data_IF_221106939447
#
_entry.id   IF_221106939447
#
_cell.length_a   1.000
_cell.length_b   1.000
_cell.length_c   1.000
_cell.angle_alpha   90.00
_cell.angle_beta   90.00
_cell.angle_gamma   90.00
#
_symmetry.space_group_name_H-M   'P 1'
#
loop_
_entity.id
_entity.type
_entity.pdbx_description
1 polymer ?
#
# COMPACT_ATOMS: atom_id res chain seq x y z
N UNK A 1 -17.57 -32.99 71.33
CA UNK A 1 -17.67 -31.55 70.36
C UNK A 1 -17.38 -32.02 68.77
N UNK A 2 -18.41 -31.67 68.22
CA UNK A 2 -19.44 -30.78 67.40
C UNK A 2 -17.98 -30.16 66.55
N UNK A 3 -18.26 -30.18 65.42
CA UNK A 3 -19.42 -29.96 64.63
C UNK A 3 -18.80 -30.49 62.63
N UNK A 4 -19.91 -31.15 62.06
CA UNK A 4 -20.68 -30.34 60.94
C UNK A 4 -20.17 -30.75 59.53
N UNK A 5 -20.43 -31.71 58.74
CA UNK A 5 -21.65 -31.87 57.74
C UNK A 5 -21.06 -31.14 56.44
N UNK A 6 -21.13 -32.16 55.25
CA UNK A 6 -22.01 -32.90 54.48
C UNK A 6 -21.08 -33.64 53.24
N UNK A 7 -21.66 -34.41 53.13
CA UNK A 7 -21.88 -35.11 51.20
C UNK A 7 -21.12 -34.27 50.73
N UNK A 8 -20.48 -35.41 49.71
CA UNK A 8 -20.19 -35.73 48.27
C UNK A 8 -21.32 -36.52 47.45
N UNK A 9 -22.53 -36.03 47.28
CA UNK A 9 -23.86 -36.67 46.24
C UNK A 9 -22.83 -36.45 44.75
N UNK A 10 -22.75 -37.41 44.41
CA UNK A 10 -23.38 -37.77 42.51
C UNK A 10 -24.42 -37.25 42.20
N UNK A 11 -23.55 -35.82 41.42
CA UNK A 11 -24.70 -35.05 40.37
C UNK A 11 -24.52 -35.15 38.86
N UNK A 12 -25.05 -36.19 38.53
CA UNK A 12 -25.08 -36.07 36.83
C UNK A 12 -26.01 -34.95 36.48
N UNK A 13 -25.11 -33.72 35.85
CA UNK A 13 -25.83 -32.90 35.52
C UNK A 13 -25.92 -32.84 33.99
N UNK A 14 -26.72 -33.10 33.20
CA UNK A 14 -27.33 -32.48 31.77
C UNK A 14 -27.16 -31.18 31.89
N UNK A 15 -25.78 -30.56 31.72
CA UNK A 15 -26.13 -29.11 30.63
C UNK A 15 -26.31 -29.33 29.19
N UNK A 16 -27.48 -29.16 28.84
CA UNK A 16 -28.00 -28.77 27.33
C UNK A 16 -26.42 -28.11 26.44
N UNK A 17 -26.54 -28.59 25.34
CA UNK A 17 -26.07 -28.25 24.03
C UNK A 17 -26.33 -27.04 23.78
N UNK A 18 -25.58 -25.65 24.51
CA UNK A 18 -26.24 -24.71 23.97
C UNK A 18 -25.16 -24.52 22.84
N UNK A 19 -25.73 -24.65 21.32
CA UNK A 19 -25.39 -24.22 20.05
C UNK A 19 -25.23 -22.76 20.10
N UNK A 20 -23.76 -22.64 20.20
CA UNK A 20 -23.42 -21.32 19.89
C UNK A 20 -23.60 -21.16 18.44
N UNK A 21 -24.57 -19.60 17.96
CA UNK A 21 -24.63 -19.63 16.63
C UNK A 21 -23.22 -19.44 15.82
N UNK A 22 -23.03 -20.34 14.87
CA UNK A 22 -21.92 -20.75 13.74
C UNK A 22 -22.18 -19.52 13.64
N UNK A 23 -21.34 -18.27 13.77
CA UNK A 23 -20.73 -16.86 13.13
C UNK A 23 -20.60 -17.35 11.86
N UNK A 24 -21.44 -16.66 10.99
CA UNK A 24 -22.40 -16.84 9.49
C UNK A 24 -20.51 -16.83 8.97
N UNK A 25 -20.05 -17.49 8.25
CA UNK A 25 -18.77 -18.00 7.44
C UNK A 25 -18.82 -16.77 6.34
N UNK A 26 -19.66 -15.36 6.25
CA UNK A 26 -19.40 -14.57 5.84
C UNK A 26 -19.33 -13.28 6.63
N UNK A 27 -18.58 -13.33 8.09
CA UNK A 27 -18.05 -11.69 7.82
C UNK A 27 -17.17 -11.28 6.75
N UNK A 28 -17.91 -10.51 5.52
CA UNK A 28 -17.29 -10.02 4.56
C UNK A 28 -16.00 -9.27 4.81
N UNK A 29 -14.93 -9.55 5.30
CA UNK A 29 -13.77 -8.85 5.84
C UNK A 29 -13.63 -7.54 4.79
N UNK A 30 -14.21 -6.06 5.35
CA UNK A 30 -14.17 -5.00 4.65
C UNK A 30 -13.09 -4.84 4.14
N UNK A 31 -12.60 -4.95 2.45
CA UNK A 31 -11.29 -4.57 2.13
C UNK A 31 -10.83 -2.84 2.22
N UNK A 32 -9.72 -3.09 2.79
CA UNK A 32 -9.09 -1.59 2.39
C UNK A 32 -8.16 -1.14 1.24
N UNK A 33 -8.31 -0.40 0.00
CA UNK A 33 -7.37 0.33 -0.28
C UNK A 33 -7.15 1.45 -0.38
N UNK A 34 -5.63 1.29 -0.15
CA UNK A 34 -4.96 2.76 0.35
C UNK A 34 -4.31 3.21 -1.22
N UNK A 35 -4.68 4.59 -2.04
CA UNK A 35 -4.51 5.16 -3.26
C UNK A 35 -2.70 6.20 -2.89
N UNK A 36 -2.38 6.18 -3.51
CA UNK A 36 -1.07 7.06 -3.18
C UNK A 36 -0.98 7.51 -4.83
N UNK A 37 -1.40 9.09 -4.74
CA UNK A 37 -0.83 10.11 -5.66
C UNK A 37 0.46 10.51 -6.09
N UNK A 38 1.15 10.57 -6.66
CA UNK A 38 2.69 11.14 -6.60
C UNK A 38 3.03 12.14 -7.73
N UNK A 39 1.89 12.46 -9.16
CA UNK A 39 2.11 13.24 -9.52
C UNK A 39 1.95 14.83 -9.18
N UNK A 40 2.75 15.46 -9.61
CA UNK A 40 2.66 17.22 -9.53
C UNK A 40 1.64 17.55 -9.56
N UNK A 41 1.11 17.26 -10.94
CA UNK A 41 0.42 17.68 -11.66
C UNK A 41 -1.31 17.40 -10.91
N UNK A 42 -2.34 18.17 -10.88
CA UNK A 42 -3.60 17.93 -10.55
C UNK A 42 -4.70 17.93 -11.90
N UNK A 43 -4.18 18.55 -12.68
CA UNK A 43 -5.22 18.89 -13.83
C UNK A 43 -3.77 18.44 -15.04
N UNK A 44 -4.69 16.88 -16.37
CA UNK A 44 -3.83 16.71 -17.09
C UNK A 44 -2.93 15.75 -16.61
N UNK A 45 -3.03 15.04 -15.39
CA UNK A 45 -2.23 14.13 -15.09
C UNK A 45 -3.10 12.17 -15.55
N UNK A 46 -2.48 12.13 -16.27
CA UNK A 46 -2.87 10.56 -17.21
C UNK A 46 -2.96 9.33 -15.84
N UNK A 47 -1.18 9.52 -15.04
CA UNK A 47 -1.23 8.36 -14.48
C UNK A 47 -2.69 8.65 -12.97
N UNK A 48 -2.96 9.72 -12.94
CA UNK A 48 -4.35 10.20 -12.09
C UNK A 48 -5.32 9.97 -12.82
N UNK A 49 -5.77 10.39 -13.77
CA UNK A 49 -6.73 9.69 -14.91
C UNK A 49 -7.27 8.46 -14.66
N UNK A 50 -5.95 7.56 -15.22
CA UNK A 50 -6.04 5.89 -15.06
C UNK A 50 -5.87 5.36 -13.40
N UNK A 51 -6.07 6.30 -12.97
CA UNK A 51 -6.14 5.82 -11.02
C UNK A 51 -6.90 5.62 -10.89
N UNK A 52 -8.39 7.11 -11.22
CA UNK A 52 -9.46 7.01 -11.09
C UNK A 52 -10.61 5.88 -11.70
N UNK A 53 -9.81 5.87 -13.33
CA UNK A 53 -10.58 4.53 -13.70
C UNK A 53 -10.58 3.57 -12.85
N UNK A 54 -8.95 2.92 -12.48
CA UNK A 54 -8.59 1.91 -11.94
C UNK A 54 -9.56 1.89 -10.30
N UNK A 55 -9.97 2.86 -9.79
CA UNK A 55 -10.35 3.01 -8.02
C UNK A 55 -12.13 2.77 -8.61
N UNK A 56 -12.55 3.20 -9.90
CA UNK A 56 -13.70 2.65 -9.90
C UNK A 56 -14.26 1.32 -10.27
N UNK A 57 -13.24 0.87 -11.00
CA UNK A 57 -13.25 -0.46 -11.14
C UNK A 57 -12.83 -1.50 -9.63
N UNK A 58 -11.96 -1.16 -9.14
CA UNK A 58 -11.76 -2.18 -7.87
C UNK A 58 -12.97 -1.91 -6.69
N UNK A 59 -13.20 -0.78 -7.17
CA UNK A 59 -14.62 -0.20 -6.14
C UNK A 59 -15.81 -1.21 -6.57
N UNK A 60 -15.97 -0.98 -7.95
CA UNK A 60 -17.05 -2.14 -8.60
C UNK A 60 -17.08 -3.25 -8.09
N UNK A 61 -16.03 -3.93 -7.99
CA UNK A 61 -15.81 -5.20 -7.45
C UNK A 61 -15.62 -5.58 -6.04
N UNK A 62 -15.78 -4.55 -5.36
CA UNK A 62 -15.45 -4.38 -4.10
C UNK A 62 -16.63 -2.96 -2.89
N UNK A 63 -17.79 -3.33 -3.58
CA UNK A 63 -18.41 -2.36 -3.00
C UNK A 63 -18.49 -1.85 -1.44
N UNK A 64 -18.03 -2.92 -0.77
CA UNK A 64 -18.50 -2.41 1.16
C UNK A 64 -16.81 -2.11 1.27
N UNK A 65 -15.79 -1.70 0.03
CA UNK A 65 -14.06 -2.10 0.46
C UNK A 65 -14.07 -0.28 0.71
N UNK A 66 -13.31 0.38 1.87
CA UNK A 66 -13.00 1.51 2.45
C UNK A 66 -11.96 1.94 1.47
N UNK A 67 -12.09 3.12 0.89
CA UNK A 67 -10.50 4.35 0.25
C UNK A 67 -9.91 4.63 1.34
N UNK A 68 -8.87 4.95 1.44
CA UNK A 68 -7.92 5.88 2.28
C UNK A 68 -7.01 6.63 0.92
N UNK A 69 -7.04 7.58 1.26
CA UNK A 69 -6.48 8.69 -0.08
C UNK A 69 -5.04 9.43 0.42
N UNK A 70 -4.02 9.11 -0.38
CA UNK A 70 -2.88 10.47 0.08
C UNK A 70 -2.43 11.15 -1.35
N UNK A 71 -2.37 12.58 -1.74
CA UNK A 71 -2.41 12.69 -2.30
C UNK A 71 -0.61 13.67 -1.79
N UNK A 72 0.41 13.02 -2.67
CA UNK A 72 1.18 13.98 -2.13
C UNK A 72 2.11 15.08 -2.79
N UNK A 73 0.99 15.65 -3.73
CA UNK A 73 1.30 16.85 -4.13
C UNK A 73 0.28 18.32 -3.21
N UNK A 74 -0.59 17.79 -2.80
CA UNK A 74 -1.61 18.41 -1.75
C UNK A 74 -1.09 18.16 -0.57
N UNK A 75 -0.67 17.30 0.17
CA UNK A 75 -0.34 16.94 1.28
C UNK A 75 1.04 16.57 1.28
N UNK A 76 2.26 17.17 0.99
CA UNK A 76 3.74 17.08 0.81
C UNK A 76 3.88 15.89 1.96
N UNK A 77 4.87 15.17 2.11
CA UNK A 77 5.94 14.59 2.55
C UNK A 77 7.22 15.35 3.11
N UNK A 78 7.10 15.34 4.21
CA UNK A 78 8.33 16.10 4.99
C UNK A 78 9.62 15.45 4.48
N UNK A 79 10.70 15.87 3.95
CA UNK A 79 11.99 14.68 4.09
C UNK A 79 12.63 14.49 5.37
N UNK A 80 12.64 13.28 5.64
CA UNK A 80 13.64 12.67 6.51
C UNK A 80 14.43 13.49 7.48
N UNK A 81 15.02 13.91 8.31
CA UNK A 81 15.94 14.96 9.00
C UNK A 81 16.34 14.15 9.93
N UNK A 82 17.60 15.02 10.34
CA UNK A 82 18.17 14.12 11.87
C UNK A 82 17.67 13.42 12.83
N UNK A 83 16.76 14.23 13.19
CA UNK A 83 16.06 13.65 14.56
C UNK A 83 14.67 12.71 14.08
N UNK A 84 14.40 12.86 12.61
CA UNK A 84 13.38 11.58 12.29
C UNK A 84 14.43 9.98 12.58
N UNK A 85 15.57 10.45 11.83
CA UNK A 85 16.63 9.14 12.01
C UNK A 85 16.98 8.77 13.41
N UNK A 86 16.91 9.86 14.04
CA UNK A 86 17.45 9.40 15.58
C UNK A 86 16.11 8.82 15.99
N UNK A 87 14.99 8.80 15.87
CA UNK A 87 13.92 8.61 16.48
C UNK A 87 13.59 7.25 15.65
N UNK A 88 14.13 6.93 14.67
CA UNK A 88 13.55 5.35 14.20
C UNK A 88 14.56 4.82 14.32
N UNK A 89 15.31 4.81 15.39
CA UNK A 89 16.48 3.96 16.06
C UNK A 89 16.67 3.86 17.48
N UNK A 90 15.57 5.10 17.86
CA UNK A 90 15.63 5.41 19.46
C UNK A 90 14.71 4.43 19.97
N UNK A 91 14.76 3.37 21.08
CA UNK A 91 13.75 2.47 21.57
C UNK A 91 12.65 3.14 22.21
N UNK A 92 11.39 2.63 22.36
CA UNK A 92 10.06 3.06 22.20
C UNK A 92 10.01 4.02 23.57
N UNK A 93 10.75 3.29 25.14
CA UNK A 93 11.40 3.59 26.49
C UNK A 93 12.20 5.07 26.40
N UNK A 94 12.96 5.32 25.77
CA UNK A 94 13.68 5.99 25.50
C UNK A 94 13.43 7.45 23.88
N UNK A 95 12.02 7.58 23.70
CA UNK A 95 11.74 8.36 23.16
C UNK A 95 11.34 9.83 23.76
N UNK A 96 11.94 10.67 23.26
CA UNK A 96 11.53 11.89 23.89
C UNK A 96 10.08 12.69 23.17
N UNK A 97 9.52 13.75 23.69
CA UNK A 97 8.56 14.39 22.88
C UNK A 97 9.09 15.44 21.53
N UNK A 98 10.03 15.64 21.32
CA UNK A 98 10.74 16.08 20.35
C UNK A 98 11.07 14.68 19.32
N UNK A 99 11.72 13.49 19.53
CA UNK A 99 11.93 12.56 18.52
C UNK A 99 10.10 11.88 18.30
N UNK A 100 9.29 11.74 19.37
CA UNK A 100 7.31 11.54 19.20
C UNK A 100 7.07 12.59 17.89
N UNK A 101 7.36 13.47 17.91
CA UNK A 101 6.82 14.65 17.17
C UNK A 101 7.61 13.84 15.67
N UNK A 102 9.07 14.24 15.72
CA UNK A 102 9.95 13.95 14.55
C UNK A 102 9.31 12.66 13.86
N UNK A 103 8.78 11.60 14.47
CA UNK A 103 8.53 10.42 14.06
C UNK A 103 6.66 10.61 13.52
N UNK A 104 6.24 11.42 14.14
CA UNK A 104 4.56 11.11 13.82
C UNK A 104 4.11 10.79 12.65
N UNK A 105 4.41 11.38 11.63
CA UNK A 105 4.29 11.71 10.49
C UNK A 105 4.41 9.96 9.71
N UNK A 106 6.17 9.54 9.98
CA UNK A 106 5.97 7.77 9.52
C UNK A 106 5.04 7.42 10.26
N UNK A 107 4.95 7.23 11.30
CA UNK A 107 3.63 6.37 12.44
C UNK A 107 2.03 6.58 11.50
N UNK A 108 1.82 7.82 11.29
CA UNK A 108 1.01 7.97 10.17
C UNK A 108 0.53 7.56 8.80
N UNK A 109 1.81 7.24 8.43
CA UNK A 109 1.88 6.71 6.77
C UNK A 109 2.17 5.16 7.16
N UNK A 110 2.70 4.52 7.58
CA UNK A 110 3.07 3.14 8.60
C UNK A 110 1.77 2.70 8.62
N UNK A 111 1.06 3.33 9.33
CA UNK A 111 -0.02 2.99 9.60
C UNK A 111 -1.62 2.86 8.39
N UNK A 112 -1.38 4.06 7.54
CA UNK A 112 -2.36 3.72 6.79
C UNK A 112 -2.00 2.64 5.84
N UNK A 113 -0.77 2.89 5.64
CA UNK A 113 -0.05 1.16 5.08
C UNK A 113 -0.25 -0.14 5.06
N UNK A 114 -0.42 -0.04 6.33
CA UNK A 114 -0.51 -1.66 7.23
C UNK A 114 -1.95 -1.58 7.49
N UNK A 115 -2.66 -0.76 7.26
CA UNK A 115 -4.08 -0.85 7.14
C UNK A 115 -4.84 -1.80 5.85
N UNK A 116 -4.38 -1.37 5.00
CA UNK A 116 -4.54 -1.44 3.65
C UNK A 116 -4.09 -3.07 2.98
N UNK A 117 -5.46 -3.94 2.19
CA UNK A 117 -5.26 -4.86 1.62
C UNK A 117 -4.55 -4.66 0.23
N UNK A 118 -4.97 -3.62 -0.32
CA UNK A 118 -3.91 -3.37 -1.53
C UNK A 118 -3.96 -1.74 -1.52
N UNK A 119 -2.79 -1.45 -2.16
CA UNK A 119 -2.20 -0.63 -2.59
C UNK A 119 -2.37 -0.15 -3.98
N UNK A 120 -2.75 1.33 -4.74
CA UNK A 120 -2.75 1.95 -5.56
C UNK A 120 -1.89 2.95 -5.58
N UNK A 121 -1.01 2.69 -6.62
CA UNK A 121 0.20 3.84 -7.14
C UNK A 121 -0.07 5.02 -8.06
N UNK A 122 -0.42 6.06 -8.61
CA UNK A 122 -0.62 6.32 -9.37
C UNK A 122 1.28 6.94 -9.55
N UNK A 123 1.67 6.85 -11.02
CA UNK A 123 3.39 7.54 -11.33
C UNK A 123 3.64 7.95 -12.53
N UNK A 124 3.80 8.92 -12.34
CA UNK A 124 4.45 9.71 -14.04
C UNK A 124 6.21 9.67 -13.55
N UNK A 125 6.36 9.09 -14.77
CA UNK A 125 7.95 9.25 -14.95
C UNK A 125 8.48 10.69 -14.85
N UNK A 126 9.50 11.07 -14.03
CA UNK A 126 9.77 12.57 -14.19
C UNK A 126 11.35 12.37 -13.76
N UNK A 127 12.19 12.46 -14.40
CA UNK A 127 13.93 12.78 -15.01
C UNK A 127 14.17 11.18 -14.81
N UNK A 128 13.38 10.12 -15.43
CA UNK A 128 13.73 9.12 -15.54
C UNK A 128 13.21 7.87 -14.02
N UNK A 129 12.50 8.55 -13.48
CA UNK A 129 12.16 8.11 -11.72
C UNK A 129 11.45 8.31 -11.58
N UNK A 130 10.88 7.91 -10.36
CA UNK A 130 9.70 7.98 -9.89
C UNK A 130 10.15 9.69 -9.22
N UNK A 131 8.69 10.25 -9.01
CA UNK A 131 8.92 11.83 -7.84
C UNK A 131 9.32 11.67 -6.76
N UNK A 132 10.10 12.90 -6.58
CA UNK A 132 10.89 13.11 -5.15
C UNK A 132 9.83 13.42 -4.13
N UNK A 133 8.64 13.36 -3.93
CA UNK A 133 7.35 13.28 -3.36
C UNK A 133 7.30 11.74 -2.90
N UNK A 134 7.01 10.39 -3.89
CA UNK A 134 6.85 9.30 -4.26
C UNK A 134 8.04 9.17 -3.05
N UNK A 135 9.15 9.42 -3.14
CA UNK A 135 10.61 8.93 -2.71
C UNK A 135 10.71 9.29 -1.17
N UNK A 136 10.10 10.41 -1.14
CA UNK A 136 9.89 11.03 0.76
C UNK A 136 8.87 10.07 1.30
N UNK A 137 7.51 9.53 0.59
CA UNK A 137 6.17 9.30 0.97
C UNK A 137 7.49 7.49 1.68
N UNK A 138 8.29 6.65 0.19
CA UNK A 138 8.82 5.08 0.54
C UNK A 138 9.89 5.48 1.48
N UNK A 139 10.79 7.08 1.90
CA UNK A 139 11.42 6.98 2.97
C UNK A 139 10.79 6.87 4.10
N UNK A 140 9.94 7.08 4.42
CA UNK A 140 9.24 7.47 5.62
C UNK A 140 8.41 6.08 5.93
N UNK A 141 7.82 5.78 5.16
CA UNK A 141 7.13 3.89 5.34
C UNK A 141 8.39 2.76 5.35
N UNK A 142 9.69 3.24 5.17
CA UNK A 142 10.78 2.06 5.37
C UNK A 142 11.12 2.07 6.64
N UNK A 143 11.18 1.92 7.44
CA UNK A 143 11.70 1.68 8.93
C UNK A 143 11.55 0.27 9.54
N UNK A 144 12.62 0.06 10.00
CA UNK A 144 12.95 -1.13 10.65
C UNK A 144 12.32 -1.50 12.08
N UNK A 145 12.11 -2.34 11.99
CA UNK A 145 11.01 -3.26 13.28
C UNK A 145 9.47 -2.42 12.85
N UNK A 146 8.56 -1.86 12.26
CA UNK A 146 7.47 -1.61 11.52
C UNK A 146 7.64 -2.09 9.95
N UNK A 147 7.96 -2.36 9.07
CA UNK A 147 7.67 -2.21 7.68
C UNK A 147 8.63 -3.07 7.07
N UNK A 148 10.20 -3.50 7.64
CA UNK A 148 10.92 -4.52 7.59
C UNK A 148 11.90 -4.88 9.13
N UNK A 149 12.07 -5.42 9.20
CA UNK A 149 12.54 -6.25 10.41
C UNK A 149 14.31 -6.89 9.38
N UNK A 150 15.37 -7.46 10.22
CA UNK A 150 16.61 -7.67 9.98
C UNK A 150 17.08 -8.75 11.13
N UNK A 151 17.14 -10.28 11.14
CA UNK A 151 17.14 -10.78 12.04
C UNK A 151 19.32 -11.23 12.60
N UNK A 152 19.94 -10.56 11.53
CA UNK A 152 21.47 -10.91 11.55
C UNK A 152 21.85 -11.47 10.45
N UNK A 153 20.72 -12.20 9.91
CA UNK A 153 21.16 -12.44 8.22
C UNK A 153 20.45 -11.89 7.19
N UNK A 154 19.17 -12.18 7.34
CA UNK A 154 18.06 -11.77 6.46
C UNK A 154 17.41 -10.58 6.51
N UNK A 155 16.59 -9.69 5.80
CA UNK A 155 15.59 -8.90 5.59
C UNK A 155 14.31 -9.75 5.73
N UNK A 156 13.45 -9.37 6.49
CA UNK A 156 12.06 -9.41 5.95
C UNK A 156 11.09 -8.45 6.10
N UNK A 157 10.37 -8.34 4.79
CA UNK A 157 9.33 -7.19 4.72
C UNK A 157 7.90 -7.96 5.94
N UNK A 158 7.50 -6.38 6.43
CA UNK A 158 6.54 -6.88 7.44
C UNK A 158 5.25 -6.38 7.37
N UNK A 159 5.11 -5.13 5.88
CA UNK A 159 4.01 -4.87 5.63
C UNK A 159 2.62 -6.19 5.52
N UNK A 160 1.63 -6.04 5.78
CA UNK A 160 0.40 -6.36 5.70
C UNK A 160 -0.26 -7.07 4.11
N UNK A 161 -0.40 -5.72 3.95
CA UNK A 161 -0.69 -5.58 2.07
C UNK A 161 0.05 -6.93 1.61
N UNK A 162 -0.54 -7.42 0.50
CA UNK A 162 -0.03 -8.34 -0.50
C UNK A 162 0.06 -7.87 -1.77
N UNK A 163 -1.02 -6.78 -1.98
CA UNK A 163 -0.60 -6.54 -4.00
C UNK A 163 -0.42 -5.23 -3.50
N UNK A 164 0.07 -4.74 -4.50
CA UNK A 164 -0.01 -3.21 -5.30
C UNK A 164 -0.42 -2.83 -6.74
N UNK A 165 -0.83 -2.37 -6.75
CA UNK A 165 -1.19 -1.70 -8.34
C UNK A 165 -0.57 -0.40 -8.88
N UNK A 166 -0.08 -0.19 -9.69
CA UNK A 166 0.75 0.44 -10.12
C UNK A 166 0.89 1.55 -11.53
N UNK A 167 0.05 2.84 -11.34
CA UNK A 167 -0.35 2.87 -12.86
C UNK A 167 1.06 4.43 -13.47
N UNK A 168 1.64 3.94 -14.06
CA UNK A 168 2.79 4.44 -14.90
C UNK A 168 2.28 5.28 -15.96
N UNK A 169 2.90 6.56 -16.05
CA UNK A 169 2.52 7.18 -17.00
C UNK A 169 4.05 7.82 -17.45
N UNK A 170 4.15 7.57 -18.57
CA UNK A 170 5.41 7.69 -19.74
C UNK A 170 5.67 8.89 -20.59
N UNK A 171 6.14 10.02 -20.66
CA UNK A 171 5.92 10.95 -21.47
C UNK A 171 6.42 10.32 -23.16
N UNK A 172 7.48 9.53 -23.28
CA UNK A 172 7.63 8.66 -24.56
C UNK A 172 7.17 7.40 -24.46
N UNK A 173 7.34 7.21 -25.72
CA UNK A 173 7.48 5.11 -25.42
C UNK A 173 8.84 4.95 -25.55
N UNK A 174 8.51 3.37 -25.41
CA UNK A 174 9.96 2.80 -25.36
C UNK A 174 10.59 2.08 -24.25
N UNK A 175 10.10 2.86 -23.16
CA UNK A 175 10.51 2.60 -21.48
C UNK A 175 10.26 0.77 -20.69
N UNK A 176 9.47 -0.07 -21.54
CA UNK A 176 9.25 -1.17 -20.92
C UNK A 176 10.19 -2.16 -21.87
N UNK A 177 10.69 -2.98 -21.31
CA UNK A 177 11.70 -4.26 -21.20
C UNK A 177 11.57 -4.21 -22.81
N UNK A 178 12.40 -4.47 -23.22
CA UNK A 178 13.15 -5.19 -25.11
C UNK A 178 12.97 -3.38 -26.21
N UNK A 179 12.65 -2.40 -25.66
CA UNK A 179 12.46 -1.39 -26.36
C UNK A 179 13.64 -0.63 -25.81
N UNK A 180 13.94 0.37 -26.92
CA UNK A 180 14.67 1.73 -27.12
C UNK A 180 15.54 2.33 -25.74
N UNK A 181 14.41 2.83 -24.65
CA UNK A 181 14.62 3.57 -24.06
C UNK A 181 14.60 2.71 -22.22
N UNK A 182 14.23 1.12 -22.15
CA UNK A 182 14.37 0.42 -21.53
C UNK A 182 15.07 0.42 -20.49
N UNK A 183 16.36 0.89 -20.83
CA UNK A 183 17.31 1.19 -19.55
C UNK A 183 17.16 2.52 -18.80
N UNK A 184 16.76 3.29 -19.59
CA UNK A 184 16.04 4.49 -18.61
C UNK A 184 14.79 4.35 -18.09
N UNK A 185 14.69 3.23 -17.78
CA UNK A 185 13.23 3.02 -16.96
C UNK A 185 14.06 3.05 -15.48
N UNK A 186 14.09 3.75 -14.65
CA UNK A 186 14.52 3.36 -13.64
C UNK A 186 13.38 3.23 -12.51
N UNK A 187 12.20 3.87 -12.67
CA UNK A 187 10.45 3.57 -12.20
C UNK A 187 9.95 2.50 -11.68
N UNK A 188 9.83 1.59 -12.48
CA UNK A 188 9.34 0.05 -12.46
C UNK A 188 10.43 -0.55 -11.75
N UNK A 189 11.72 -0.58 -12.18
CA UNK A 189 12.48 -1.42 -11.01
C UNK A 189 12.83 -1.39 -9.79
N UNK A 190 12.62 0.42 -9.25
CA UNK A 190 12.74 0.48 -8.37
C UNK A 190 11.76 0.46 -7.00
N UNK A 191 10.26 0.77 -8.04
CA UNK A 191 8.72 0.35 -7.20
C UNK A 191 8.76 -0.94 -7.10
N UNK A 192 9.25 -2.15 -7.88
CA UNK A 192 9.04 -3.62 -8.02
C UNK A 192 10.03 -4.36 -6.81
N UNK A 193 11.54 -3.57 -6.63
CA UNK A 193 12.24 -3.83 -5.74
C UNK A 193 11.98 -3.66 -4.04
N UNK A 194 11.50 -2.25 -4.08
CA UNK A 194 11.21 -1.82 -2.68
C UNK A 194 10.16 -1.97 -2.05
N UNK A 195 8.93 -2.44 -3.06
CA UNK A 195 7.84 -2.80 -2.34
C UNK A 195 8.19 -4.59 -2.31
N UNK A 196 8.65 -5.19 -3.14
CA UNK A 196 9.11 -6.89 -2.58
C UNK A 196 9.63 -6.95 -0.89
N UNK A 197 10.68 -5.83 -0.93
CA UNK A 197 11.51 -5.62 0.08
C UNK A 197 10.81 -5.25 1.51
N UNK A 198 9.63 -4.41 1.50
CA UNK A 198 8.88 -4.53 2.23
C UNK A 198 7.80 -5.23 2.51
N UNK A 199 7.14 -6.43 1.50
CA UNK A 199 6.68 -7.65 1.99
C UNK A 199 5.58 -7.75 0.74
N UNK A 200 5.35 -6.75 -0.30
CA UNK A 200 4.34 -6.43 -1.46
C UNK A 200 5.16 -7.29 -2.50
N UNK A 201 4.21 -8.31 -2.15
CA UNK A 201 4.94 -9.49 -3.23
C UNK A 201 4.16 -9.54 -4.96
N UNK A 202 3.16 -9.18 -4.94
CA UNK A 202 2.74 -9.33 -6.60
C UNK A 202 1.73 -7.55 -7.00
N UNK A 203 3.19 -7.46 -7.68
CA UNK A 203 3.29 -5.93 -7.91
C UNK A 203 2.74 -6.03 -9.44
N UNK A 204 1.62 -5.37 -9.53
CA UNK A 204 0.54 -5.45 -10.82
C UNK A 204 1.33 -3.82 -11.53
N UNK A 205 1.98 -3.85 -12.89
CA UNK A 205 2.31 -2.54 -13.36
C UNK A 205 1.54 -2.41 -14.52
N UNK A 206 0.62 -0.82 -14.68
CA UNK A 206 -0.56 -0.90 -15.88
C UNK A 206 0.48 0.59 -16.23
N UNK A 207 1.13 0.65 -17.85
CA UNK A 207 1.57 1.53 -18.11
C UNK A 207 1.29 2.20 -19.06
N UNK A 208 1.01 3.45 -19.70
CA UNK A 208 0.90 4.23 -20.81
C UNK A 208 2.35 5.44 -20.70
N UNK A 209 2.19 4.26 -22.38
CA UNK A 209 3.56 5.08 -22.69
C UNK A 209 3.08 6.10 -23.75
N UNK A 210 3.80 7.14 -24.10
CA UNK A 210 3.67 8.16 -25.46
C UNK A 210 2.90 9.03 -24.49
N UNK A 211 2.81 9.65 -23.51
CA UNK A 211 1.73 10.47 -23.09
C UNK A 211 1.99 11.47 -23.52
N UNK A 212 3.24 12.96 -24.13
CA UNK A 212 3.20 13.33 -24.83
C UNK A 212 3.28 13.20 -26.32
N UNK A 213 2.70 12.28 -27.28
CA UNK A 213 2.01 12.04 -28.54
C UNK A 213 1.04 13.02 -29.04
N UNK A 214 -0.13 12.89 -30.01
CA UNK A 214 -0.85 13.53 -30.56
C UNK A 214 -1.97 12.66 -29.84
N UNK A 215 -3.03 13.40 -29.38
CA UNK A 215 -4.25 13.15 -29.17
C UNK A 215 -5.12 11.43 -29.21
N UNK A 216 -4.53 11.23 -30.76
CA UNK A 216 -5.13 10.28 -31.58
C UNK A 216 -4.24 8.80 -30.68
N UNK A 217 -3.19 8.86 -31.19
CA UNK A 217 -2.46 8.27 -29.92
C UNK A 217 -2.28 8.17 -28.75
N UNK A 218 -2.52 9.00 -27.37
CA UNK A 218 -3.25 9.07 -26.28
C UNK A 218 -3.85 8.06 -25.93
N UNK A 219 -5.27 8.50 -26.95
CA UNK A 219 -6.66 8.09 -26.83
C UNK A 219 -6.74 6.25 -26.90
N UNK A 220 -5.73 5.82 -27.72
CA UNK A 220 -5.91 4.35 -27.91
C UNK A 220 -4.52 3.67 -27.36
N UNK A 221 -3.69 4.59 -26.52
CA UNK A 221 -3.03 3.95 -25.34
C UNK A 221 -3.62 3.95 -24.31
N UNK A 222 -4.63 5.28 -23.95
CA UNK A 222 -5.39 5.07 -22.85
C UNK A 222 -6.23 3.37 -22.95
N UNK A 223 -7.03 3.38 -23.72
CA UNK A 223 -8.03 2.16 -24.21
C UNK A 223 -7.27 1.37 -23.42
N UNK A 224 -5.91 0.80 -24.28
CA UNK A 224 -5.29 -0.53 -24.13
C UNK A 224 -4.96 -0.49 -22.40
N UNK A 225 -4.57 0.60 -21.77
CA UNK A 225 -4.56 0.59 -20.37
C UNK A 225 -5.76 -0.04 -19.67
N UNK A 226 -7.13 0.80 -20.18
CA UNK A 226 -8.18 0.59 -19.60
C UNK A 226 -8.32 -0.93 -19.93
N UNK A 227 -8.20 -1.52 -20.69
CA UNK A 227 -8.45 -2.90 -20.88
C UNK A 227 -7.46 -4.08 -20.15
N UNK A 228 -6.41 -3.54 -19.98
CA UNK A 228 -5.33 -4.15 -19.03
C UNK A 228 -6.28 -4.39 -17.71
N UNK A 229 -6.44 -2.95 -17.57
CA UNK A 229 -6.79 -2.99 -15.79
C UNK A 229 -8.04 -3.51 -15.43
N UNK A 230 -9.08 -3.58 -16.88
CA UNK A 230 -10.62 -4.67 -16.28
C UNK A 230 -10.07 -5.89 -16.40
N UNK A 231 -9.19 -6.20 -16.88
CA UNK A 231 -8.64 -7.61 -17.22
C UNK A 231 -7.94 -8.26 -15.28
N UNK A 232 -7.39 -7.28 -15.24
CA UNK A 232 -6.96 -7.14 -13.98
C UNK A 232 -7.66 -7.28 -12.73
N UNK A 233 -8.65 -6.62 -12.64
CA UNK A 233 -9.54 -6.36 -11.71
C UNK A 233 -10.41 -7.48 -11.46
N UNK A 234 -10.50 -7.91 -12.80
CA UNK A 234 -11.77 -9.44 -12.89
C UNK A 234 -11.18 -11.00 -12.41
N UNK A 235 -10.18 -10.93 -12.02
CA UNK A 235 -9.04 -11.70 -11.32
C UNK A 235 -8.96 -11.97 -10.23
#
# INVERSE_FOLDING_TARGET
>A
MINVIFRLFILVFFISKVSLPLTDPKVLLMKTILRIDSSARHEGSHSRTLGDYFEKQWLSKNPDAKLLSRDLASRPIEHIQQDTITGFYTPPEQLTDGLIRATALSDELINELQAADALLITVPLYNFSIPSSLKAWIDQVSRIGHTFSYDGERFQGLVKTKRAYIICAYGSSGYLPGNTLASANFLQPYLQFVLNFLGIQAVHFFSLEGASSDEATIATNVAHVKSTIDQSVSA
#
